data_IF_667011056447
#
_entry.id   IF_667011056447
#
_cell.length_a   1.000
_cell.length_b   1.000
_cell.length_c   1.000
_cell.angle_alpha   90.00
_cell.angle_beta   90.00
_cell.angle_gamma   90.00
#
_symmetry.space_group_name_H-M   'P 1'
#
loop_
_entity.id
_entity.type
_entity.pdbx_description
1 polymer ?
#
# COMPACT_ATOMS: atom_id res chain seq x y z
N UNK A 1 -17.06 -72.43 -38.67
CA UNK A 1 -17.80 -72.22 -37.26
C UNK A 1 -18.36 -70.90 -37.64
N UNK A 2 -19.81 -71.04 -37.85
CA UNK A 2 -20.72 -70.80 -36.71
C UNK A 2 -20.70 -69.72 -35.78
N UNK A 3 -21.58 -68.84 -36.28
CA UNK A 3 -22.38 -67.52 -35.05
C UNK A 3 -22.50 -67.88 -33.95
N UNK A 4 -22.57 -66.85 -33.16
CA UNK A 4 -23.78 -66.55 -32.11
C UNK A 4 -23.98 -65.68 -31.82
N UNK A 5 -24.29 -64.03 -32.20
CA UNK A 5 -24.44 -62.28 -31.71
C UNK A 5 -26.06 -63.44 -30.90
N UNK A 6 -26.64 -62.79 -29.80
CA UNK A 6 -27.75 -62.19 -29.41
C UNK A 6 -28.81 -63.51 -28.84
N UNK A 7 -28.40 -63.22 -27.22
CA UNK A 7 -29.18 -63.75 -26.24
C UNK A 7 -29.21 -63.79 -25.13
N UNK A 8 -29.93 -62.21 -24.20
CA UNK A 8 -30.33 -62.91 -22.38
C UNK A 8 -30.54 -61.09 -22.43
N UNK A 9 -31.80 -60.37 -22.90
CA UNK A 9 -32.80 -59.37 -22.13
C UNK A 9 -33.43 -60.36 -21.08
N UNK A 10 -33.27 -60.79 -20.32
CA UNK A 10 -34.21 -61.30 -19.08
C UNK A 10 -33.99 -60.65 -17.70
N UNK A 11 -35.30 -59.92 -17.35
CA UNK A 11 -35.71 -60.13 -15.88
C UNK A 11 -34.94 -59.28 -14.95
N UNK A 12 -35.08 -58.37 -14.64
CA UNK A 12 -36.33 -58.05 -13.13
C UNK A 12 -36.40 -57.22 -13.10
N UNK A 13 -38.14 -57.31 -13.51
CA UNK A 13 -39.21 -56.66 -12.74
C UNK A 13 -39.30 -56.34 -11.40
N UNK A 14 -39.27 -54.80 -10.64
CA UNK A 14 -40.32 -54.72 -10.03
C UNK A 14 -39.94 -55.94 -8.67
N UNK A 15 -39.24 -55.13 -7.58
CA UNK A 15 -39.76 -55.82 -5.98
C UNK A 15 -39.89 -54.16 -5.45
N UNK A 16 -41.45 -54.06 -5.72
CA UNK A 16 -41.91 -52.69 -5.01
C UNK A 16 -42.12 -53.72 -3.95
N UNK A 17 -41.54 -53.02 -2.83
CA UNK A 17 -41.45 -53.60 -1.20
C UNK A 17 -40.57 -52.54 -0.30
N UNK A 18 -41.49 -51.43 -0.05
CA UNK A 18 -41.96 -50.54 0.84
C UNK A 18 -40.26 -50.29 2.03
N UNK A 19 -39.39 -49.46 1.16
CA UNK A 19 -38.56 -48.89 2.11
C UNK A 19 -38.88 -47.20 1.68
N UNK A 20 -40.33 -46.88 2.23
CA UNK A 20 -39.96 -45.26 2.00
C UNK A 20 -40.30 -44.62 3.38
N UNK A 21 -40.12 -44.84 4.41
CA UNK A 21 -40.27 -44.09 5.48
C UNK A 21 -39.27 -44.46 6.48
N UNK A 22 -38.64 -45.68 6.18
CA UNK A 22 -36.97 -45.27 7.06
C UNK A 22 -35.97 -44.54 6.73
N UNK A 23 -35.76 -43.81 5.20
CA UNK A 23 -34.96 -43.28 4.84
C UNK A 23 -35.23 -42.10 4.52
N UNK A 24 -36.15 -41.70 5.28
CA UNK A 24 -36.79 -40.61 5.11
C UNK A 24 -35.74 -39.51 5.66
N UNK A 25 -34.66 -38.76 5.55
CA UNK A 25 -34.20 -37.99 6.66
C UNK A 25 -34.79 -36.65 7.06
N UNK A 26 -34.16 -36.48 8.10
CA UNK A 26 -34.77 -35.43 9.11
C UNK A 26 -34.59 -34.12 7.77
N UNK A 27 -35.74 -33.07 7.47
CA UNK A 27 -35.78 -31.94 7.07
C UNK A 27 -34.33 -31.05 7.24
N UNK A 28 -34.21 -31.01 8.38
CA UNK A 28 -33.13 -30.47 9.08
C UNK A 28 -31.59 -30.74 8.66
N UNK A 29 -31.43 -32.30 8.57
CA UNK A 29 -30.66 -33.13 8.56
C UNK A 29 -30.46 -32.59 6.70
N UNK A 30 -31.44 -32.51 5.84
CA UNK A 30 -31.36 -32.65 4.55
C UNK A 30 -30.75 -31.16 4.25
N UNK A 31 -31.58 -30.24 4.88
CA UNK A 31 -30.90 -28.55 4.71
C UNK A 31 -29.48 -28.26 4.95
N UNK A 32 -29.10 -28.91 6.04
CA UNK A 32 -27.75 -28.62 6.39
C UNK A 32 -26.50 -29.81 5.48
N UNK A 33 -26.99 -30.85 4.78
CA UNK A 33 -26.62 -31.01 3.47
C UNK A 33 -26.11 -30.88 2.39
N UNK A 34 -27.26 -30.23 1.84
CA UNK A 34 -27.73 -29.81 0.75
C UNK A 34 -26.24 -28.47 1.31
N UNK A 35 -26.49 -27.60 2.05
CA UNK A 35 -25.79 -26.49 2.36
C UNK A 35 -24.37 -26.91 2.43
N UNK A 36 -23.63 -28.09 2.76
CA UNK A 36 -22.53 -28.74 2.60
C UNK A 36 -21.95 -28.78 1.44
N UNK A 37 -22.82 -29.63 0.53
CA UNK A 37 -22.89 -29.67 -1.04
C UNK A 37 -22.20 -28.48 -1.91
N UNK A 38 -23.07 -27.77 -1.26
CA UNK A 38 -23.08 -26.45 -2.17
C UNK A 38 -21.56 -26.15 -1.64
N UNK A 39 -21.51 -25.82 -0.59
CA UNK A 39 -19.99 -25.38 -0.12
C UNK A 39 -19.03 -25.92 -0.63
N UNK A 40 -18.90 -27.51 -0.51
CA UNK A 40 -17.79 -28.31 -1.60
C UNK A 40 -17.55 -28.41 -2.62
N UNK A 41 -18.86 -28.13 -3.17
CA UNK A 41 -18.65 -27.41 -4.71
C UNK A 41 -18.38 -25.81 -4.94
N UNK A 42 -18.32 -24.91 -4.35
CA UNK A 42 -17.62 -23.86 -4.06
C UNK A 42 -16.05 -24.32 -3.98
N UNK A 43 -16.04 -24.85 -2.76
CA UNK A 43 -14.29 -25.29 -2.61
C UNK A 43 -13.73 -25.61 -3.63
N UNK A 44 -14.40 -27.23 -4.52
CA UNK A 44 -13.95 -27.59 -5.57
C UNK A 44 -13.90 -26.50 -7.10
N UNK A 45 -14.74 -25.69 -7.22
CA UNK A 45 -14.62 -24.61 -7.84
C UNK A 45 -13.35 -23.90 -7.94
N UNK A 46 -13.63 -23.00 -6.53
CA UNK A 46 -11.91 -22.14 -5.69
C UNK A 46 -11.06 -22.80 -6.39
N UNK A 47 -10.84 -23.73 -6.13
CA UNK A 47 -9.35 -24.72 -5.86
C UNK A 47 -9.38 -24.93 -7.31
N UNK A 48 -9.80 -25.20 -8.06
CA UNK A 48 -9.75 -25.33 -9.97
C UNK A 48 -9.55 -23.89 -10.58
N UNK A 49 -9.75 -22.73 -9.87
CA UNK A 49 -10.26 -21.68 -10.49
C UNK A 49 -8.33 -20.82 -9.88
N UNK A 50 -8.00 -21.59 -8.55
CA UNK A 50 -6.70 -21.45 -8.25
C UNK A 50 -5.60 -21.66 -9.07
N UNK A 51 -5.88 -22.79 -9.00
CA UNK A 51 -4.53 -23.77 -9.84
C UNK A 51 -4.76 -23.42 -11.44
N UNK A 52 -5.76 -22.89 -12.08
CA UNK A 52 -5.75 -22.12 -13.59
C UNK A 52 -4.95 -20.81 -13.31
N UNK A 53 -5.25 -20.17 -12.27
CA UNK A 53 -4.39 -18.67 -11.78
C UNK A 53 -3.11 -18.60 -11.91
N UNK A 54 -2.56 -20.00 -10.67
CA UNK A 54 -1.21 -20.39 -10.07
C UNK A 54 -0.54 -20.58 -11.59
N UNK A 55 -1.38 -21.53 -12.64
CA UNK A 55 -0.48 -21.75 -13.97
C UNK A 55 -0.84 -20.48 -14.73
N UNK A 56 -1.27 -19.79 -15.10
CA UNK A 56 -1.35 -18.82 -15.83
C UNK A 56 -0.52 -17.95 -15.43
N UNK A 57 -0.16 -17.79 -13.94
CA UNK A 57 0.86 -16.79 -13.66
C UNK A 57 2.09 -17.61 -13.85
N UNK A 58 2.64 -18.94 -13.35
CA UNK A 58 3.64 -19.48 -14.29
C UNK A 58 3.64 -19.18 -15.63
N UNK A 59 3.26 -19.57 -16.29
CA UNK A 59 3.37 -19.62 -17.60
C UNK A 59 3.62 -17.54 -18.26
N UNK A 60 2.94 -17.20 -17.51
CA UNK A 60 3.49 -15.37 -17.38
C UNK A 60 4.55 -15.28 -17.50
N UNK A 61 5.26 -16.09 -16.08
CA UNK A 61 6.69 -15.78 -15.57
C UNK A 61 7.41 -16.05 -16.42
N UNK A 62 7.33 -17.33 -16.55
CA UNK A 62 8.38 -17.97 -17.57
C UNK A 62 8.84 -17.44 -18.94
N UNK A 63 7.27 -16.75 -19.14
CA UNK A 63 7.57 -16.28 -20.66
C UNK A 63 8.12 -14.89 -20.56
N UNK A 64 7.82 -14.17 -19.46
CA UNK A 64 8.69 -12.83 -19.20
C UNK A 64 10.32 -13.31 -18.66
N UNK A 65 10.51 -14.55 -18.20
CA UNK A 65 12.02 -14.33 -17.91
C UNK A 65 12.58 -15.17 -19.38
N UNK A 66 12.05 -15.64 -20.08
CA UNK A 66 12.49 -15.75 -21.28
C UNK A 66 12.88 -14.42 -22.19
N UNK A 67 11.62 -13.51 -22.37
CA UNK A 67 12.13 -12.06 -22.91
C UNK A 67 13.07 -11.47 -22.49
N UNK A 68 13.01 -11.49 -21.32
CA UNK A 68 14.00 -10.88 -20.56
C UNK A 68 15.39 -11.06 -20.57
N UNK A 69 15.76 -12.58 -20.53
CA UNK A 69 17.43 -12.64 -20.98
C UNK A 69 17.23 -12.73 -22.09
N UNK A 70 16.44 -12.70 -23.38
CA UNK A 70 16.86 -12.15 -24.75
C UNK A 70 17.26 -10.59 -24.91
N UNK A 71 16.27 -10.13 -24.17
CA UNK A 71 16.56 -8.53 -24.35
C UNK A 71 18.05 -8.11 -23.61
N UNK A 72 18.19 -9.06 -22.25
CA UNK A 72 19.23 -8.64 -21.70
C UNK A 72 20.93 -9.45 -22.68
N UNK A 73 21.14 -10.40 -23.37
CA UNK A 73 21.96 -10.83 -24.49
C UNK A 73 21.89 -9.79 -25.73
N UNK A 74 20.77 -9.08 -25.64
CA UNK A 74 20.52 -8.03 -27.40
C UNK A 74 21.27 -6.73 -26.42
N UNK A 75 21.01 -6.36 -25.54
CA UNK A 75 21.33 -4.89 -25.03
C UNK A 75 22.82 -5.32 -24.29
N UNK A 76 23.72 -6.07 -23.40
CA UNK A 76 24.57 -6.71 -23.31
C UNK A 76 24.97 -5.78 -22.21
N UNK A 77 26.31 -4.98 -21.88
CA UNK A 77 27.12 -4.53 -20.80
C UNK A 77 26.27 -3.17 -20.56
N UNK A 78 25.37 -2.49 -21.68
CA UNK A 78 24.33 -1.62 -21.67
C UNK A 78 23.45 -1.85 -20.19
N UNK A 79 23.46 -2.69 -19.88
CA UNK A 79 22.63 -3.17 -18.60
C UNK A 79 22.89 -3.13 -17.82
N UNK A 80 24.18 -3.50 -17.06
CA UNK A 80 24.65 -2.93 -15.89
C UNK A 80 24.97 -1.76 -15.59
N UNK A 81 25.18 -1.17 -16.78
CA UNK A 81 25.42 0.68 -16.86
C UNK A 81 24.52 1.31 -16.20
N UNK A 82 23.37 0.93 -17.14
CA UNK A 82 22.21 1.84 -16.95
C UNK A 82 21.57 1.69 -15.86
N UNK A 83 21.39 0.18 -14.95
CA UNK A 83 21.06 -0.14 -13.86
C UNK A 83 21.58 0.42 -12.84
N UNK A 84 23.01 1.24 -12.27
CA UNK A 84 23.51 1.86 -11.65
C UNK A 84 22.51 3.32 -11.90
N UNK A 85 22.40 4.13 -12.96
CA UNK A 85 22.01 4.72 -12.95
C UNK A 85 20.32 4.79 -12.92
N UNK A 86 19.48 3.91 -12.75
CA UNK A 86 18.12 3.74 -12.49
C UNK A 86 18.05 3.72 -10.82
N UNK A 87 19.17 2.88 -10.07
CA UNK A 87 19.42 2.36 -8.88
C UNK A 87 19.29 3.89 -8.14
N UNK A 88 20.30 4.83 -8.86
CA UNK A 88 20.36 6.69 -8.50
C UNK A 88 18.87 7.17 -8.43
N UNK A 89 18.67 7.08 -9.86
CA UNK A 89 17.41 7.57 -9.36
C UNK A 89 16.26 7.02 -8.40
N UNK A 90 16.25 5.96 -8.42
CA UNK A 90 14.82 5.42 -7.24
C UNK A 90 15.70 6.05 -5.84
N UNK A 91 16.91 5.96 -5.17
CA UNK A 91 17.31 6.88 -4.49
C UNK A 91 17.14 8.39 -4.37
N UNK A 92 17.22 8.90 -5.52
CA UNK A 92 16.71 10.31 -5.86
C UNK A 92 15.28 10.47 -5.29
N UNK A 93 14.38 9.62 -5.85
CA UNK A 93 13.32 9.80 -5.86
C UNK A 93 12.75 9.65 -4.42
N UNK A 94 12.90 8.86 -3.43
CA UNK A 94 13.10 8.73 -2.20
C UNK A 94 13.45 9.78 -1.08
N UNK A 95 14.75 10.06 -1.44
CA UNK A 95 15.33 11.17 -0.99
C UNK A 95 13.91 12.69 -1.31
N UNK A 96 13.81 12.69 -2.29
CA UNK A 96 13.26 13.88 -3.06
C UNK A 96 11.56 13.61 -1.97
N UNK A 97 11.05 12.75 -1.78
CA UNK A 97 9.54 12.26 -1.13
C UNK A 97 10.12 12.63 0.74
N UNK A 98 11.49 12.15 1.42
CA UNK A 98 12.15 12.52 2.62
C UNK A 98 12.14 14.25 2.52
N UNK A 99 12.79 14.76 1.57
CA UNK A 99 12.54 16.54 1.63
C UNK A 99 11.80 17.27 1.55
N UNK A 100 10.36 16.74 1.29
CA UNK A 100 9.35 16.77 0.89
C UNK A 100 8.26 17.01 2.25
N UNK A 101 8.53 15.39 2.69
CA UNK A 101 8.53 15.62 4.01
C UNK A 101 8.97 16.26 5.05
N UNK A 102 10.06 16.91 5.37
CA UNK A 102 10.27 17.63 5.96
C UNK A 102 10.40 18.94 5.18
N UNK A 103 10.22 19.48 4.61
CA UNK A 103 9.91 20.84 4.09
C UNK A 103 8.42 20.97 4.99
N UNK A 104 7.26 19.66 4.71
CA UNK A 104 6.28 20.06 5.12
C UNK A 104 6.01 19.91 6.72
N UNK A 105 6.60 19.42 7.08
CA UNK A 105 7.01 19.35 8.80
C UNK A 105 7.40 20.64 9.32
N UNK A 106 8.40 21.27 8.90
CA UNK A 106 8.91 22.77 9.21
C UNK A 106 7.72 23.76 8.70
N UNK A 107 7.15 23.58 7.82
CA UNK A 107 5.81 24.72 7.52
C UNK A 107 5.12 24.54 8.73
N UNK A 108 4.60 23.38 8.29
CA UNK A 108 3.47 23.16 10.14
C UNK A 108 4.40 23.68 10.67
N UNK A 109 5.19 23.71 11.63
CA UNK A 109 6.12 23.70 12.91
C UNK A 109 5.80 25.69 12.68
N UNK A 110 6.21 25.80 11.37
CA UNK A 110 6.22 27.85 11.29
C UNK A 110 4.84 28.11 11.79
N UNK A 111 3.87 27.40 11.09
CA UNK A 111 2.59 27.66 11.08
C UNK A 111 1.65 27.67 12.13
N UNK A 112 2.01 26.93 13.15
CA UNK A 112 1.51 26.77 14.45
C UNK A 112 2.26 27.92 15.41
N UNK A 113 3.51 28.23 15.13
CA UNK A 113 4.52 28.76 15.49
C UNK A 113 3.87 30.52 15.61
N UNK A 114 3.52 30.97 14.55
CA UNK A 114 2.25 32.06 13.66
C UNK A 114 1.25 32.00 14.64
N UNK A 115 0.54 30.93 15.00
CA UNK A 115 -0.69 30.85 15.11
C UNK A 115 -0.78 31.29 16.43
N UNK A 116 0.22 30.36 17.61
CA UNK A 116 0.06 30.83 18.92
C UNK A 116 0.61 32.29 19.29
N UNK A 117 1.52 32.73 18.26
CA UNK A 117 2.30 33.82 18.93
C UNK A 117 0.50 35.27 18.36
N UNK A 118 0.11 35.20 17.38
CA UNK A 118 -1.32 35.61 17.37
C UNK A 118 -2.07 35.17 18.41
N UNK A 119 -2.39 34.41 18.95
CA UNK A 119 -3.63 34.32 20.49
C UNK A 119 -2.56 34.74 21.21
N UNK A 120 -0.89 34.72 21.64
CA UNK A 120 -0.84 35.35 22.53
C UNK A 120 -0.83 36.45 22.69
N UNK A 121 -0.62 37.13 21.50
CA UNK A 121 -0.88 39.15 21.76
C UNK A 121 -2.60 39.00 21.54
N UNK A 122 -3.75 38.19 20.98
CA UNK A 122 -4.85 38.55 20.74
C UNK A 122 -5.58 38.52 22.23
N UNK A 123 -4.54 37.49 22.85
CA UNK A 123 -5.15 37.19 24.78
C UNK A 123 -4.69 38.51 25.56
N UNK A 124 -3.78 38.65 25.26
CA UNK A 124 -2.77 39.87 25.86
C UNK A 124 -3.99 41.48 25.86
N UNK A 125 -4.23 41.71 24.81
CA UNK A 125 -4.96 42.49 24.26
C UNK A 125 -6.65 42.47 25.16
N UNK A 126 -6.99 41.11 25.02
CA UNK A 126 -8.30 40.96 26.23
C UNK A 126 -7.66 40.79 27.43
N UNK A 127 -6.83 40.46 28.07
CA UNK A 127 -6.41 40.81 29.57
C UNK A 127 -6.60 42.34 29.37
N UNK A 128 -5.50 43.34 28.95
CA UNK A 128 -5.54 44.95 29.42
C UNK A 128 -7.11 45.16 29.07
N UNK A 129 -8.30 44.66 28.05
CA UNK A 129 -9.45 45.37 28.14
C UNK A 129 -10.01 44.92 29.13
N UNK A 130 -9.77 43.72 29.65
CA UNK A 130 -11.06 43.04 30.99
C UNK A 130 -10.41 44.19 32.18
N UNK A 131 -8.76 44.05 32.33
CA UNK A 131 -8.25 45.08 33.27
C UNK A 131 -8.77 46.56 33.60
N UNK A 132 -9.09 47.01 32.54
CA UNK A 132 -9.39 48.18 32.49
C UNK A 132 -11.10 48.49 32.31
N UNK A 133 -11.86 47.22 32.16
CA UNK A 133 -13.28 47.19 32.26
C UNK A 133 -13.54 46.58 33.63
N UNK A 134 -12.97 46.57 34.35
CA UNK A 134 -12.61 45.62 35.86
C UNK A 134 -13.55 44.73 36.27
N UNK A 135 -12.98 43.47 34.77
CA UNK A 135 -13.55 42.19 34.83
C UNK A 135 -12.63 41.21 35.07
N UNK A 136 -12.75 40.05 35.36
CA UNK A 136 -12.33 38.66 35.79
C UNK A 136 -11.56 38.17 34.70
N UNK A 137 -9.99 38.68 34.15
CA UNK A 137 -9.32 38.14 33.46
C UNK A 137 -8.79 36.86 33.56
N UNK A 138 -8.83 35.98 34.18
CA UNK A 138 -8.95 34.64 34.65
C UNK A 138 -8.29 33.74 33.54
N UNK A 139 -9.71 33.15 32.40
CA UNK A 139 -9.52 32.78 31.44
C UNK A 139 -8.62 33.15 30.43
N UNK A 140 -8.45 34.45 30.35
CA UNK A 140 -7.94 35.09 29.36
C UNK A 140 -6.18 34.92 29.54
N UNK A 141 -6.05 35.12 31.12
CA UNK A 141 -4.60 34.73 31.72
C UNK A 141 -4.05 33.58 31.37
N UNK A 142 -4.86 32.32 31.49
CA UNK A 142 -4.64 30.83 31.49
C UNK A 142 -4.17 31.07 29.78
N UNK A 143 -4.97 30.78 28.83
CA UNK A 143 -4.91 30.91 27.68
C UNK A 143 -3.54 31.91 26.73
N UNK A 144 -3.36 32.92 27.60
CA UNK A 144 -2.11 33.45 27.42
C UNK A 144 -1.33 32.42 27.95
N UNK A 145 -0.88 32.07 29.05
CA UNK A 145 0.29 31.49 29.49
C UNK A 145 0.18 30.08 28.46
N UNK A 146 -0.57 29.53 27.95
CA UNK A 146 -1.24 28.42 27.27
C UNK A 146 -0.19 28.50 25.64
N UNK A 147 -0.92 29.73 25.36
CA UNK A 147 -0.16 30.13 24.19
C UNK A 147 1.18 30.74 23.90
N UNK A 148 2.19 31.15 25.01
CA UNK A 148 3.42 31.34 25.16
C UNK A 148 3.86 30.07 25.38
N UNK A 149 3.61 29.45 25.97
CA UNK A 149 4.62 27.88 26.18
C UNK A 149 3.81 27.13 25.09
N UNK A 150 3.05 27.19 24.48
CA UNK A 150 2.94 26.58 22.59
C UNK A 150 3.51 27.20 21.96
N UNK A 151 3.76 28.92 22.13
CA UNK A 151 4.73 29.76 21.16
C UNK A 151 6.19 29.12 21.60
N UNK A 152 6.43 28.15 22.40
CA UNK A 152 7.98 28.40 22.76
C UNK A 152 8.35 26.93 22.23
N UNK A 153 7.68 26.02 22.42
CA UNK A 153 7.28 24.47 21.75
C UNK A 153 7.37 24.28 20.53
N UNK A 154 6.58 25.04 19.57
CA UNK A 154 6.49 25.26 18.20
C UNK A 154 8.14 25.95 17.79
N UNK A 155 8.85 26.70 18.38
CA UNK A 155 9.79 27.52 18.19
C UNK A 155 11.07 26.57 17.96
N UNK A 156 10.79 25.69 19.69
CA UNK A 156 12.10 24.43 19.15
C UNK A 156 11.49 23.31 18.19
N UNK A 157 10.52 22.67 17.81
CA UNK A 157 9.99 22.08 17.08
C UNK A 157 10.88 22.32 15.46
N UNK A 158 10.40 23.95 14.96
CA UNK A 158 10.67 24.59 14.31
C UNK A 158 11.92 24.46 14.04
N UNK A 159 12.89 24.62 14.59
CA UNK A 159 14.45 24.72 14.73
C UNK A 159 15.31 22.91 14.64
N UNK A 160 14.20 22.24 15.17
CA UNK A 160 14.67 20.65 14.80
C UNK A 160 14.24 20.51 13.63
N UNK A 161 12.96 20.70 13.06
CA UNK A 161 12.62 20.54 11.82
C UNK A 161 13.12 21.57 10.70
N UNK A 162 13.89 22.71 11.12
CA UNK A 162 15.09 22.99 10.28
C UNK A 162 16.07 22.40 9.84
N UNK A 163 16.40 22.02 11.10
CA UNK A 163 17.82 21.20 10.92
C UNK A 163 17.59 19.61 10.04
N UNK A 164 16.58 19.25 10.22
CA UNK A 164 16.33 17.85 9.46
C UNK A 164 16.15 18.28 8.16
N UNK A 165 15.68 19.31 7.51
CA UNK A 165 14.77 20.01 6.36
C UNK A 165 16.66 20.10 5.46
N UNK A 166 17.40 20.69 6.47
CA UNK A 166 18.83 21.13 5.98
C UNK A 166 19.90 19.92 5.57
N UNK A 167 19.59 18.88 5.70
CA UNK A 167 19.83 17.74 6.09
C UNK A 167 19.52 16.87 4.93
N UNK A 168 18.27 16.73 5.45
CA UNK A 168 17.32 16.27 3.82
C UNK A 168 17.98 17.26 2.24
N UNK A 169 17.89 17.90 2.56
CA UNK A 169 18.29 19.37 1.25
C UNK A 169 19.69 18.85 0.90
N UNK A 170 20.12 18.33 1.52
CA UNK A 170 21.95 17.87 1.45
C UNK A 170 21.87 16.96 0.89
N UNK A 171 21.22 15.45 1.46
CA UNK A 171 21.37 14.25 0.78
C UNK A 171 20.46 14.59 -0.44
N UNK A 172 19.63 15.09 -0.67
CA UNK A 172 18.60 15.12 -1.98
C UNK A 172 19.89 15.70 -3.18
N UNK A 173 20.71 16.78 -3.00
CA UNK A 173 21.94 17.66 -3.64
C UNK A 173 22.78 16.70 -4.02
N UNK A 174 23.13 15.48 -3.28
CA UNK A 174 24.39 14.64 -3.25
C UNK A 174 23.84 14.03 -4.34
N UNK A 175 22.43 12.85 -4.23
CA UNK A 175 22.25 12.23 -4.74
C UNK A 175 22.01 12.92 -6.15
N UNK A 176 21.70 14.05 -6.15
CA UNK A 176 20.87 14.60 -7.42
C UNK A 176 21.94 14.77 -8.57
N UNK A 177 23.29 15.40 -7.84
CA UNK A 177 24.40 15.37 -9.02
C UNK A 177 25.58 13.73 -9.53
N UNK A 178 25.08 13.42 -8.48
CA UNK A 178 25.66 11.99 -8.69
C UNK A 178 24.29 11.07 -9.82
N UNK A 179 23.30 11.32 -9.96
CA UNK A 179 22.32 11.20 -11.00
C UNK A 179 22.87 12.10 -12.19
N UNK A 180 22.82 13.33 -12.35
CA UNK A 180 23.30 14.09 -13.31
C UNK A 180 24.86 13.34 -14.08
N UNK A 181 25.92 13.42 -13.37
CA UNK A 181 27.07 12.63 -13.73
C UNK A 181 26.95 10.98 -14.31
N UNK A 182 25.54 10.40 -13.68
CA UNK A 182 25.62 9.02 -14.49
C UNK A 182 24.82 9.21 -15.73
N UNK A 183 24.27 10.57 -15.75
CA UNK A 183 23.26 10.18 -17.01
C UNK A 183 24.50 11.07 -18.15
N UNK A 184 25.26 11.70 -17.64
CA UNK A 184 26.35 12.26 -18.55
C UNK A 184 27.16 11.04 -18.74
N UNK A 185 27.73 10.27 -18.01
CA UNK A 185 28.50 9.13 -18.39
C UNK A 185 28.04 8.03 -19.29
N UNK A 186 26.64 7.81 -18.84
CA UNK A 186 26.15 6.49 -19.51
C UNK A 186 24.84 6.67 -20.53
N UNK A 187 24.67 8.13 -20.96
CA UNK A 187 23.82 8.43 -21.90
C UNK A 187 23.43 7.49 -23.00
N UNK A 188 24.85 6.88 -23.68
CA UNK A 188 24.42 6.01 -24.92
C UNK A 188 23.72 4.62 -23.98
N UNK A 189 24.28 4.39 -23.41
CA UNK A 189 23.87 3.04 -23.17
C UNK A 189 22.14 3.40 -22.43
N UNK A 190 22.11 4.46 -21.57
CA UNK A 190 20.39 4.97 -21.22
C UNK A 190 19.66 4.48 -22.47
N UNK A 191 19.69 5.17 -23.74
CA UNK A 191 19.16 5.12 -24.62
C UNK A 191 18.91 4.30 -25.21
N UNK A 192 20.19 3.15 -24.95
CA UNK A 192 19.94 1.49 -25.84
C UNK A 192 19.13 0.58 -24.75
N UNK A 193 19.07 0.75 -23.32
CA UNK A 193 18.05 -0.23 -22.43
C UNK A 193 16.74 0.41 -22.90
#
# INVERSE_FOLDING_TARGET
>A
MANLADAETKSIAESSGTADDDDALDPRVQIELERLNHANEAINHLELQLDEARKTLKEFSDAGEIELAQLEKSIGSAVSKTRSYYDARIKLRDARETLTKAKHRFERAQALHVAAKELAVVSADYIDEAERSNQNAASWNETYSQAIAKAADAEREKYQADLDQQTADQAYSEIEKLVEKLQKDYRRAINKS
#
